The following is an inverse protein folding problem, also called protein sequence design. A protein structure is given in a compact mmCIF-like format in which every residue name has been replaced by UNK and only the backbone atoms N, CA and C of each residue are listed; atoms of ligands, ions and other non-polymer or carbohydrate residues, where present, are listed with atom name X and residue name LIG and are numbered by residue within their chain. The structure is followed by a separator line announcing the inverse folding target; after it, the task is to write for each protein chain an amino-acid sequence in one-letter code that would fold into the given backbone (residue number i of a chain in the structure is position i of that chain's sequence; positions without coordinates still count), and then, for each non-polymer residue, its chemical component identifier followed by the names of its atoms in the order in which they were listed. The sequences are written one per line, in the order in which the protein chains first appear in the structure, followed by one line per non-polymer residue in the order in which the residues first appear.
data_IF_512029675679
#
_entry.id   IF_512029675679
#
_cell.length_a   1.000
_cell.length_b   1.000
_cell.length_c   1.000
_cell.angle_alpha   90.00
_cell.angle_beta   90.00
_cell.angle_gamma   90.00
#
_symmetry.space_group_name_H-M   'P 1'
#
loop_
_entity.id
_entity.type
_entity.pdbx_description
1 polymer ?
#
# COMPACT_ATOMS: atom_id res chain seq x y z
N UNK A 1 -14.54 -4.54 7.37
CA UNK A 1 -13.12 -5.56 8.07
C UNK A 1 -13.40 -6.42 8.77
N UNK A 2 -14.27 -6.18 10.62
CA UNK A 2 -13.83 -7.23 11.24
C UNK A 2 -14.58 -8.88 10.47
N UNK A 3 -15.86 -8.88 9.80
CA UNK A 3 -16.13 -10.00 9.58
C UNK A 3 -15.21 -11.01 8.55
N UNK A 4 -14.28 -10.28 7.89
CA UNK A 4 -13.24 -10.96 7.01
C UNK A 4 -12.01 -11.39 8.25
N UNK A 5 -11.60 -10.87 8.84
CA UNK A 5 -11.15 -11.77 10.20
C UNK A 5 -12.16 -12.40 10.38
N UNK A 6 -12.81 -12.43 11.16
CA UNK A 6 -13.55 -13.57 11.70
C UNK A 6 -13.79 -14.56 10.94
N UNK A 7 -14.11 -14.59 9.53
CA UNK A 7 -13.67 -15.75 8.86
C UNK A 7 -12.77 -16.48 8.08
N UNK A 8 -11.31 -16.09 8.58
CA UNK A 8 -10.10 -16.28 8.39
C UNK A 8 -9.98 -17.09 9.45
N UNK A 9 -10.29 -16.88 10.77
CA UNK A 9 -10.04 -17.76 12.54
C UNK A 9 -10.81 -18.88 11.88
N UNK A 10 -12.23 -18.90 11.73
CA UNK A 10 -12.70 -19.85 11.50
C UNK A 10 -12.26 -20.60 10.86
N UNK A 11 -11.60 -20.31 9.54
CA UNK A 11 -11.21 -21.27 8.54
C UNK A 11 -12.18 -21.54 7.64
N UNK A 12 -13.15 -20.47 7.29
CA UNK A 12 -14.14 -20.23 6.50
C UNK A 12 -13.85 -20.78 4.88
N UNK A 13 -14.42 -21.51 4.35
CA UNK A 13 -14.49 -22.29 2.94
C UNK A 13 -14.82 -20.91 1.65
N UNK A 14 -14.38 -20.99 0.23
CA UNK A 14 -13.60 -20.28 -0.41
C UNK A 14 -15.65 -19.71 -0.52
N UNK A 15 -17.13 -20.53 -1.05
CA UNK A 15 -17.63 -20.10 -0.68
C UNK A 15 -18.45 -18.83 0.03
N UNK A 16 -17.84 -19.23 1.42
CA UNK A 16 -18.06 -18.20 2.40
C UNK A 16 -17.33 -17.13 2.07
N UNK A 17 -16.09 -16.72 1.52
CA UNK A 17 -14.81 -15.87 1.23
C UNK A 17 -16.01 -14.80 -0.09
N UNK A 18 -16.39 -15.22 -0.99
CA UNK A 18 -17.17 -15.08 -1.80
C UNK A 18 -18.26 -14.56 -1.50
N UNK A 19 -18.95 -14.61 -0.67
CA UNK A 19 -20.04 -14.05 -0.16
C UNK A 19 -20.14 -12.70 0.90
N UNK A 20 -18.88 -12.26 1.18
CA UNK A 20 -18.34 -10.95 1.75
C UNK A 20 -18.44 -10.24 1.43
N UNK A 21 -18.96 -9.18 1.96
CA UNK A 21 -18.73 -7.70 1.52
C UNK A 21 -17.47 -7.05 1.74
N UNK A 22 -17.38 -6.70 0.32
CA UNK A 22 -15.38 -5.87 0.53
C UNK A 22 -15.77 -4.90 0.81
N UNK A 23 -14.95 -4.56 1.53
CA UNK A 23 -15.05 -2.68 2.29
C UNK A 23 -14.47 -1.52 1.42
N UNK A 24 -15.12 -0.50 1.71
CA UNK A 24 -14.70 0.60 1.00
C UNK A 24 -13.46 1.17 1.14
N UNK A 25 -12.75 0.72 2.13
CA UNK A 25 -11.71 1.10 2.95
C UNK A 25 -10.82 0.57 3.35
N UNK A 26 -9.60 0.47 3.88
CA UNK A 26 -8.58 -0.30 4.36
C UNK A 26 -7.25 0.78 4.68
N UNK A 27 -7.05 0.13 6.20
CA UNK A 27 -6.03 1.08 7.21
C UNK A 27 -4.90 0.68 6.24
N UNK A 28 -3.58 1.07 6.15
CA UNK A 28 -2.54 1.18 5.27
C UNK A 28 -1.58 1.82 5.82
N UNK A 29 -0.57 1.66 6.26
CA UNK A 29 1.02 2.49 5.94
C UNK A 29 0.99 3.16 4.67
N UNK A 30 1.30 4.62 4.10
CA UNK A 30 1.45 5.43 3.43
C UNK A 30 2.20 6.06 3.56
N UNK A 31 3.15 6.55 2.31
CA UNK A 31 3.67 7.82 2.73
C UNK A 31 3.24 9.08 1.08
N UNK A 32 3.24 10.24 1.69
CA UNK A 32 2.54 11.42 0.85
C UNK A 32 3.16 12.00 -0.30
N UNK A 33 2.33 12.50 -1.54
CA UNK A 33 3.42 13.06 -2.49
C UNK A 33 3.73 14.39 -2.01
N UNK A 34 2.93 14.95 -1.51
CA UNK A 34 3.38 16.49 -0.83
C UNK A 34 4.38 16.45 -0.09
N UNK A 35 5.19 15.26 0.98
CA UNK A 35 6.02 15.20 1.55
C UNK A 35 7.52 15.22 1.42
N UNK A 36 7.17 14.25 -0.26
CA UNK A 36 8.56 14.06 -0.93
C UNK A 36 9.82 14.65 -0.96
N UNK A 37 9.56 15.97 -0.56
CA UNK A 37 10.85 16.82 -0.72
C UNK A 37 11.24 16.98 0.96
N UNK A 38 10.64 16.55 1.98
CA UNK A 38 10.97 16.46 3.31
C UNK A 38 12.12 16.21 3.62
N UNK A 39 12.87 15.73 3.44
CA UNK A 39 14.01 15.21 3.32
C UNK A 39 15.65 15.87 2.53
N UNK A 40 14.62 16.89 1.56
CA UNK A 40 16.34 17.39 1.01
C UNK A 40 17.50 17.98 1.38
N UNK A 41 18.59 17.76 1.61
CA UNK A 41 19.45 18.73 2.33
C UNK A 41 19.39 17.95 3.69
N UNK A 42 19.17 16.91 3.83
CA UNK A 42 19.21 15.87 4.96
C UNK A 42 19.97 14.59 4.60
N UNK A 43 21.42 14.39 5.42
CA UNK A 43 21.93 13.13 4.91
C UNK A 43 21.17 11.80 5.31
N UNK A 44 21.44 10.97 4.75
CA UNK A 44 20.16 9.81 4.57
C UNK A 44 20.12 8.90 5.90
N UNK A 45 21.48 8.92 6.69
CA UNK A 45 21.44 8.21 7.71
C UNK A 45 20.45 9.19 9.25
N UNK A 46 20.32 10.82 9.02
CA UNK A 46 19.54 10.85 9.81
C UNK A 46 18.11 11.16 9.50
N UNK A 47 17.75 10.52 8.41
CA UNK A 47 16.36 10.58 7.50
C UNK A 47 15.49 9.50 8.47
N UNK A 48 14.83 10.14 8.87
CA UNK A 48 13.61 9.33 10.25
C UNK A 48 12.37 8.83 9.27
N UNK A 49 12.35 7.59 8.92
CA UNK A 49 10.60 7.05 8.41
C UNK A 49 9.42 7.88 9.82
N UNK A 50 9.99 7.49 10.67
CA UNK A 50 8.52 8.07 11.58
C UNK A 50 7.97 9.28 11.15
N UNK A 51 8.68 10.06 10.82
CA UNK A 51 8.23 11.50 10.16
C UNK A 51 7.08 11.56 9.24
N UNK A 52 7.62 10.66 8.42
CA UNK A 52 7.06 10.21 6.70
C UNK A 52 5.73 9.43 6.41
N UNK A 53 5.84 8.17 7.33
CA UNK A 53 4.70 6.98 7.42
C UNK A 53 3.63 7.36 8.21
N UNK A 54 2.96 7.34 7.72
CA UNK A 54 1.06 7.71 8.17
C UNK A 54 0.81 6.55 8.10
N UNK A 55 -0.44 6.26 9.02
CA UNK A 55 -1.27 5.22 9.03
C UNK A 55 -3.05 5.77 9.07
N UNK A 56 -3.14 5.67 7.72
CA UNK A 56 -4.16 5.91 7.07
C UNK A 56 -5.55 5.19 7.09
N UNK A 57 -6.79 5.59 6.70
CA UNK A 57 -7.65 4.77 5.63
C UNK A 57 -7.97 5.39 4.37
N UNK A 58 -7.68 4.25 3.57
CA UNK A 58 -7.47 4.49 1.96
C UNK A 58 -8.83 4.01 1.34
N UNK A 59 -8.84 4.02 0.22
CA UNK A 59 -10.14 3.46 -0.77
C UNK A 59 -9.24 2.28 -1.09
N UNK A 60 -10.39 0.81 -1.01
CA UNK A 60 -9.85 -0.05 -1.62
C UNK A 60 -9.79 -0.07 -3.25
N UNK A 61 -8.75 -0.52 -4.13
CA UNK A 61 -9.06 0.06 -5.57
C UNK A 61 -10.11 -0.81 -6.34
N UNK A 62 -10.46 -0.36 -7.52
CA UNK A 62 -10.77 -1.01 -8.18
C UNK A 62 -9.90 -2.45 -8.73
N UNK A 63 -10.51 -3.87 -8.68
CA UNK A 63 -9.76 -4.98 -9.45
C UNK A 63 -9.40 -5.07 -10.52
N UNK A 64 -8.17 -5.46 -11.17
CA UNK A 64 -8.21 -5.32 -13.15
C UNK A 64 -8.46 -7.58 -13.07
N UNK A 65 -8.68 -7.74 -14.44
CA UNK A 65 -8.94 -8.11 -14.72
C UNK A 65 -7.52 -9.67 -14.65
N UNK A 66 -6.63 -9.23 -13.84
CA UNK A 66 -5.56 -10.63 -13.46
C UNK A 66 -4.36 -9.80 -12.73
N UNK A 67 -5.70 -9.53 -11.32
CA UNK A 67 -5.15 -9.34 -10.26
C UNK A 67 -6.10 -9.98 -9.30
N UNK A 68 -5.47 -9.98 -7.84
CA UNK A 68 -6.25 -10.25 -7.04
C UNK A 68 -6.07 -9.54 -5.55
N UNK A 69 -7.53 -9.65 -4.71
CA UNK A 69 -7.97 -8.87 -3.66
C UNK A 69 -7.35 -9.84 -2.19
N UNK A 70 -6.38 -9.45 -1.67
CA UNK A 70 -5.69 -10.16 -0.72
C UNK A 70 -5.80 -9.48 0.99
N UNK A 71 -6.35 -10.30 1.59
CA UNK A 71 -6.65 -9.58 3.42
C UNK A 71 -5.45 -10.22 4.29
N UNK A 72 -4.23 -9.27 3.64
CA UNK A 72 -3.39 -9.33 4.51
C UNK A 72 -3.31 -9.25 5.97
N UNK A 73 -3.26 -10.37 6.59
CA UNK A 73 -2.65 -10.73 7.81
C UNK A 73 -1.01 -10.96 8.70
N UNK A 74 -0.20 -10.80 7.60
CA UNK A 74 1.21 -10.09 7.92
C UNK A 74 1.84 -9.43 6.54
N UNK A 75 2.74 -9.15 6.92
CA UNK A 75 4.12 -8.39 5.92
C UNK A 75 5.45 -8.08 6.79
N UNK A 76 5.90 -7.49 6.04
CA UNK A 76 7.44 -7.46 6.52
C UNK A 76 8.09 -6.14 6.21
N UNK A 77 8.97 -6.06 6.84
CA UNK A 77 9.87 -4.20 6.34
C UNK A 77 11.28 -5.05 5.41
N UNK A 78 11.56 -4.50 4.47
CA UNK A 78 12.43 -4.64 3.81
C UNK A 78 13.37 -3.17 3.35
N UNK A 79 14.54 -3.71 2.89
CA UNK A 79 14.93 -2.28 2.56
C UNK A 79 14.66 -1.56 1.27
N UNK A 80 13.76 -1.69 0.71
CA UNK A 80 12.70 -1.34 -0.25
C UNK A 80 11.43 -0.08 0.75
N UNK A 81 10.88 -0.85 1.73
CA UNK A 81 10.20 0.13 2.77
C UNK A 81 11.25 1.22 3.04
N UNK A 82 12.21 0.76 3.48
CA UNK A 82 12.82 2.28 4.11
C UNK A 82 13.19 3.35 3.27
N UNK A 83 13.79 2.44 2.00
CA UNK A 83 14.07 3.69 1.33
C UNK A 83 12.98 4.40 0.58
N UNK A 84 11.30 3.42 0.18
CA UNK A 84 9.91 4.15 0.05
C UNK A 84 9.98 5.28 0.98
N UNK A 85 10.34 5.16 2.27
CA UNK A 85 9.67 6.05 3.50
C UNK A 85 10.41 7.10 3.51
N UNK A 86 11.45 7.25 3.14
CA UNK A 86 12.62 8.49 2.97
C UNK A 86 12.80 9.15 1.92
N UNK A 87 12.24 8.62 0.41
CA UNK A 87 12.05 9.13 -0.51
C UNK A 87 13.43 8.98 -1.54
N UNK A 88 14.43 8.04 -1.07
CA UNK A 88 15.64 7.76 -1.83
C UNK A 88 15.74 6.17 -2.53
N UNK A 89 16.79 6.67 -3.43
CA UNK A 89 17.83 7.01 -4.03
C UNK A 89 16.60 8.88 -5.10
N UNK A 90 15.63 8.14 -4.94
CA UNK A 90 14.69 8.94 -5.52
C UNK A 90 13.11 9.16 -5.10
N UNK A 91 12.15 9.93 -5.10
CA UNK A 91 11.04 9.40 -4.97
C UNK A 91 9.97 8.30 -5.79
N UNK A 92 9.47 7.41 -4.79
CA UNK A 92 8.74 6.62 -5.61
C UNK A 92 7.32 7.01 -6.49
N UNK A 93 6.81 8.54 -6.24
CA UNK A 93 5.95 8.81 -6.64
C UNK A 93 6.31 9.00 -8.35
N UNK A 94 7.21 9.74 -8.69
CA UNK A 94 7.82 9.70 -9.96
C UNK A 94 7.48 8.78 -11.20
N UNK A 95 8.22 7.35 -10.65
CA UNK A 95 7.72 5.86 -11.00
C UNK A 95 6.29 5.87 -11.56
N UNK A 96 5.65 6.37 -10.07
CA UNK A 96 3.99 5.64 -10.63
C UNK A 96 3.51 6.33 -11.52
N UNK A 97 3.91 7.79 -11.54
CA UNK A 97 3.28 8.76 -12.70
C UNK A 97 3.77 8.30 -13.99
N UNK A 98 4.93 7.66 -14.18
CA UNK A 98 5.34 6.70 -14.91
C UNK A 98 4.25 5.81 -15.76
N UNK A 99 4.07 5.01 -14.63
CA UNK A 99 3.53 3.48 -14.81
C UNK A 99 2.16 4.14 -15.29
N UNK A 100 1.27 5.05 -14.36
CA UNK A 100 0.32 5.26 -15.15
C UNK A 100 -0.45 5.71 -16.26
N UNK A 101 0.87 5.95 -16.92
CA UNK A 101 1.01 6.38 -18.20
C UNK A 101 0.67 5.36 -19.32
N UNK A 102 0.61 4.19 -18.89
CA UNK A 102 1.19 2.53 -19.50
C UNK A 102 -0.28 2.15 -19.86
N UNK A 103 -1.58 2.00 -19.30
CA UNK A 103 -2.25 1.52 -19.52
C UNK A 103 -3.54 2.26 -18.71
N UNK A 104 -4.77 2.15 -18.93
CA UNK A 104 -5.72 2.58 -17.97
C UNK A 104 -5.99 1.58 -16.70
N UNK A 105 -5.56 0.68 -16.46
CA UNK A 105 -5.24 -0.13 -15.31
C UNK A 105 -4.25 0.54 -14.53
N UNK A 106 -3.39 0.80 -14.50
CA UNK A 106 -2.32 1.47 -14.39
C UNK A 106 -2.29 2.55 -13.52
N UNK A 107 -3.81 3.64 -14.06
CA UNK A 107 -3.66 5.06 -13.54
C UNK A 107 -3.65 4.98 -12.17
N UNK A 108 -4.89 3.58 -11.46
CA UNK A 108 -5.31 3.80 -10.37
C UNK A 108 -3.55 3.43 -9.19
N UNK A 109 -2.74 3.72 -9.66
CA UNK A 109 -1.91 3.96 -8.77
C UNK A 109 -0.86 5.02 -8.60
N UNK A 110 -1.62 5.80 -9.77
CA UNK A 110 -1.08 7.31 -9.73
C UNK A 110 -1.53 8.17 -8.15
N UNK A 111 -1.42 8.13 -7.17
CA UNK A 111 -2.14 8.34 -6.12
C UNK A 111 -1.52 9.87 -5.32
N UNK A 112 -2.04 10.51 -4.56
CA UNK A 112 -1.40 11.66 -3.71
C UNK A 112 -0.70 10.72 -2.21
N UNK A 113 -0.99 9.80 -2.23
CA UNK A 113 -0.05 8.72 -1.42
C UNK A 113 0.03 7.47 -2.13
N UNK A 114 1.17 6.54 -1.00
CA UNK A 114 1.27 5.57 -1.55
C UNK A 114 1.53 4.77 -0.49
N UNK A 115 0.66 3.24 -0.48
CA UNK A 115 0.77 2.35 0.58
C UNK A 115 1.86 1.74 0.36
N UNK A 116 2.72 1.29 1.17
CA UNK A 116 4.08 0.70 1.08
C UNK A 116 3.78 -0.48 1.77
N UNK A 117 5.08 -2.03 1.26
CA UNK A 117 5.07 -3.42 1.40
C UNK A 117 5.38 -3.67 0.28
N UNK A 118 6.67 -5.02 0.70
CA UNK A 118 6.84 -5.64 -0.80
C UNK A 118 6.22 -7.05 -0.55
N UNK A 119 5.86 -7.35 0.67
CA UNK A 119 5.75 -8.71 1.11
C UNK A 119 4.31 -8.73 1.92
N UNK A 120 3.47 -10.01 1.58
CA UNK A 120 2.22 -10.19 2.51
C UNK A 120 1.69 -11.77 2.90
N UNK A 121 1.68 -11.79 3.24
CA UNK A 121 1.14 -13.26 3.27
C UNK A 121 -0.76 -13.50 4.30
N UNK A 122 -1.72 -13.60 3.88
CA UNK A 122 -2.99 -13.22 4.02
C UNK A 122 -3.93 -14.48 3.10
N UNK A 123 -5.24 -14.38 3.03
CA UNK A 123 -6.37 -15.12 2.33
C UNK A 123 -6.47 -14.06 1.11
#
# INVERSE_FOLDING_TARGET
MRHILDAIEARADSAAFAALKIPESYRAAVVLKSEQDTFKGVPSNQKDPRKTVHIQDVPVPEIAPDEVLIAVMASSINFNTVWSSIFEPVSTFGSLARLARESEWAKRHDRDYQVMGSDASGV
#
